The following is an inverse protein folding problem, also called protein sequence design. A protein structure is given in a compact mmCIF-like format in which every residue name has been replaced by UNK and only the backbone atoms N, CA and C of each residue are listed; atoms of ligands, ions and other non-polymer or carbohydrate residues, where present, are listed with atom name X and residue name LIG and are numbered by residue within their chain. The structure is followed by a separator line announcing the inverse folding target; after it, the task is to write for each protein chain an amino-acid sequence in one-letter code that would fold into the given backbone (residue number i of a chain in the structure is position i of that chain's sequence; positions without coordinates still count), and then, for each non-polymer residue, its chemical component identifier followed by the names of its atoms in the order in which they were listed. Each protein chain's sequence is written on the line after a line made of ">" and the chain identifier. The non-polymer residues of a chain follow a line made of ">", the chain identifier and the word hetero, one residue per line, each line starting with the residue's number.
data_IF_522866785097
#
_entry.id   IF_522866785097
#
_cell.length_a   1.000
_cell.length_b   1.000
_cell.length_c   1.000
_cell.angle_alpha   90.00
_cell.angle_beta   90.00
_cell.angle_gamma   90.00
#
_symmetry.space_group_name_H-M   'P 1'
#
loop_
_entity.id
_entity.type
_entity.pdbx_description
1 polymer ?
#
# COMPACT_ATOMS: atom_id res chain seq x y z
N UNK A 1 -23.92 17.96 -28.47
CA UNK A 1 -23.88 19.27 -28.96
C UNK A 1 -25.74 19.49 -28.17
N UNK A 2 -25.83 20.46 -27.29
CA UNK A 2 -27.02 20.54 -26.76
C UNK A 2 -28.25 21.66 -27.93
N UNK A 3 -29.19 20.88 -27.83
CA UNK A 3 -30.12 20.86 -28.97
C UNK A 3 -30.21 22.63 -29.06
N UNK A 4 -29.79 22.75 -30.54
CA UNK A 4 -30.15 24.61 -31.07
C UNK A 4 -31.20 24.92 -30.94
N UNK A 5 -32.95 24.32 -30.57
CA UNK A 5 -33.87 24.63 -30.77
C UNK A 5 -34.36 24.34 -29.01
N UNK A 6 -34.12 25.58 -28.34
CA UNK A 6 -34.74 25.19 -27.40
C UNK A 6 -36.05 26.54 -27.81
N UNK A 7 -37.07 25.68 -28.10
CA UNK A 7 -38.24 26.75 -27.83
C UNK A 7 -38.48 27.58 -26.55
N UNK A 8 -39.00 28.25 -26.03
CA UNK A 8 -39.62 29.06 -24.88
C UNK A 8 -40.68 28.00 -24.52
N UNK A 9 -40.72 27.42 -23.40
CA UNK A 9 -41.43 26.54 -22.58
C UNK A 9 -41.88 27.48 -21.60
N UNK A 10 -43.29 28.36 -21.63
CA UNK A 10 -43.94 29.13 -20.60
C UNK A 10 -43.86 28.39 -19.23
N UNK A 11 -44.34 26.86 -19.79
CA UNK A 11 -44.95 25.77 -18.12
C UNK A 11 -43.38 25.68 -17.39
N UNK A 12 -42.18 26.14 -18.01
CA UNK A 12 -41.00 25.36 -17.40
C UNK A 12 -40.08 26.84 -16.83
N UNK A 13 -40.62 27.22 -15.74
CA UNK A 13 -40.44 28.12 -14.94
C UNK A 13 -39.16 27.69 -14.13
N UNK A 14 -38.03 28.67 -13.95
CA UNK A 14 -36.85 28.39 -13.09
C UNK A 14 -37.13 28.09 -11.53
N UNK A 15 -38.67 28.79 -10.91
CA UNK A 15 -38.99 27.98 -9.78
C UNK A 15 -39.71 26.41 -9.69
N UNK A 16 -39.29 25.69 -10.70
CA UNK A 16 -40.35 24.42 -10.74
C UNK A 16 -38.92 23.08 -10.10
N UNK A 17 -38.83 22.56 -9.34
CA UNK A 17 -37.73 21.45 -9.15
C UNK A 17 -37.99 20.47 -9.69
N UNK A 18 -37.79 20.32 -11.32
CA UNK A 18 -37.73 19.32 -12.11
C UNK A 18 -37.37 18.54 -11.26
N UNK A 19 -36.50 17.62 -10.27
CA UNK A 19 -36.00 16.82 -9.54
C UNK A 19 -36.88 16.36 -8.37
N UNK A 20 -37.53 16.89 -7.97
CA UNK A 20 -38.31 16.76 -6.45
C UNK A 20 -39.40 15.39 -6.94
N UNK A 21 -38.80 14.10 -6.16
CA UNK A 21 -39.69 13.24 -6.30
C UNK A 21 -40.67 13.16 -5.67
N UNK A 22 -41.98 13.00 -6.50
CA UNK A 22 -43.16 12.75 -5.79
C UNK A 22 -43.91 11.49 -4.99
N UNK A 23 -44.68 11.59 -4.39
CA UNK A 23 -44.57 10.11 -4.14
C UNK A 23 -45.59 9.21 -4.69
N UNK A 24 -45.64 8.14 -4.63
CA UNK A 24 -46.80 7.69 -5.91
C UNK A 24 -47.94 7.13 -4.74
N UNK A 25 -48.94 7.32 -4.97
CA UNK A 25 -49.92 6.84 -3.97
C UNK A 25 -50.71 5.63 -4.90
N UNK A 26 -51.64 5.19 -4.35
CA UNK A 26 -52.39 4.02 -4.82
C UNK A 26 -53.46 4.31 -5.86
N UNK A 27 -53.79 5.85 -5.49
CA UNK A 27 -54.86 6.74 -6.83
C UNK A 27 -54.36 6.85 -8.11
N UNK A 28 -52.85 6.97 -8.32
CA UNK A 28 -52.09 7.21 -9.46
C UNK A 28 -51.67 6.12 -9.68
N UNK A 29 -52.46 4.76 -9.77
CA UNK A 29 -51.96 3.60 -10.70
C UNK A 29 -53.16 3.55 -11.39
N UNK A 30 -53.29 3.89 -12.85
CA UNK A 30 -54.31 4.29 -14.04
C UNK A 30 -54.53 2.42 -14.73
N UNK A 31 -53.53 2.17 -14.65
CA UNK A 31 -53.19 0.69 -14.88
C UNK A 31 -53.34 -0.15 -14.89
N UNK A 32 -53.86 -0.59 -13.18
CA UNK A 32 -54.36 -1.81 -12.09
C UNK A 32 -53.77 -2.56 -12.22
N UNK A 33 -54.13 -3.32 -11.24
CA UNK A 33 -52.70 -4.48 -10.25
C UNK A 33 -51.89 -5.24 -11.33
N UNK A 34 -51.17 -5.69 -11.24
CA UNK A 34 -50.19 -6.73 -11.71
C UNK A 34 -50.15 -8.11 -12.16
N UNK A 35 -50.41 -8.45 -13.77
CA UNK A 35 -50.72 -9.91 -13.88
C UNK A 35 -49.48 -10.99 -13.09
N UNK A 36 -48.26 -10.40 -13.24
CA UNK A 36 -47.39 -11.46 -13.27
C UNK A 36 -46.40 -10.95 -11.62
N UNK A 37 -46.26 -11.97 -10.93
CA UNK A 37 -45.52 -11.93 -9.72
C UNK A 37 -43.97 -11.63 -9.92
N UNK A 38 -43.43 -10.75 -9.13
CA UNK A 38 -41.90 -10.81 -8.97
C UNK A 38 -41.77 -10.79 -7.52
N UNK A 39 -40.65 -11.93 -7.44
CA UNK A 39 -40.25 -12.72 -5.89
C UNK A 39 -38.80 -12.47 -6.48
N UNK A 40 -38.09 -11.89 -4.91
CA UNK A 40 -36.65 -11.87 -4.35
C UNK A 40 -36.78 -12.65 -3.47
N UNK A 41 -35.31 -13.67 -2.88
CA UNK A 41 -35.02 -14.08 -2.07
C UNK A 41 -33.76 -13.66 -1.52
N UNK A 42 -33.38 -13.91 -0.38
CA UNK A 42 -32.29 -13.50 0.38
C UNK A 42 -31.90 -14.47 1.41
N UNK A 43 -30.82 -15.04 1.35
CA UNK A 43 -30.16 -15.96 2.57
C UNK A 43 -29.24 -15.33 3.67
N UNK A 44 -30.05 -15.25 4.93
CA UNK A 44 -29.20 -15.11 5.94
C UNK A 44 -27.90 -15.63 7.00
N UNK A 45 -27.57 -15.42 8.03
CA UNK A 45 -26.54 -16.40 8.57
C UNK A 45 -27.16 -16.83 9.48
N UNK A 46 -27.03 -18.15 10.49
CA UNK A 46 -27.96 -18.93 11.29
C UNK A 46 -27.89 -17.88 12.77
N UNK A 47 -26.50 -17.26 12.84
CA UNK A 47 -26.64 -15.96 14.39
C UNK A 47 -28.04 -14.96 14.08
N UNK A 48 -28.65 -14.68 12.52
CA UNK A 48 -29.11 -14.04 12.71
C UNK A 48 -30.49 -13.89 12.62
N UNK A 49 -30.77 -15.32 12.94
CA UNK A 49 -32.37 -15.93 13.23
C UNK A 49 -33.29 -15.33 14.27
N UNK A 50 -32.67 -15.56 15.24
CA UNK A 50 -33.14 -15.15 16.69
C UNK A 50 -34.02 -13.78 16.73
N UNK A 51 -32.94 -12.83 16.18
CA UNK A 51 -33.25 -11.41 16.20
C UNK A 51 -34.51 -11.17 14.64
N UNK A 52 -34.22 -11.77 13.58
CA UNK A 52 -35.37 -12.04 12.92
C UNK A 52 -36.85 -12.27 12.87
N UNK A 53 -36.65 -13.52 13.54
CA UNK A 53 -38.20 -14.23 14.19
C UNK A 53 -38.71 -13.04 15.08
N UNK A 54 -37.76 -12.65 16.26
CA UNK A 54 -38.51 -11.07 17.02
C UNK A 54 -38.92 -10.35 16.48
N UNK A 55 -38.13 -9.94 15.51
CA UNK A 55 -38.52 -8.46 14.52
C UNK A 55 -39.64 -8.85 13.40
N UNK A 56 -39.23 -10.00 12.73
CA UNK A 56 -40.55 -10.35 11.53
C UNK A 56 -41.69 -9.68 11.61
N UNK A 57 -42.25 -9.12 12.76
CA UNK A 57 -44.04 -8.46 12.69
C UNK A 57 -43.76 -7.50 12.38
N UNK A 58 -42.99 -6.85 12.85
CA UNK A 58 -42.50 -5.31 12.29
C UNK A 58 -42.14 -4.97 11.18
N UNK A 59 -41.65 -6.21 10.08
CA UNK A 59 -41.25 -6.42 8.57
C UNK A 59 -42.47 -6.53 8.05
N UNK A 60 -43.73 -7.53 8.80
CA UNK A 60 -44.39 -7.78 8.05
C UNK A 60 -45.57 -6.65 7.88
N UNK A 61 -45.59 -6.01 9.10
CA UNK A 61 -46.78 -4.52 8.80
C UNK A 61 -46.15 -3.46 8.00
N UNK A 62 -44.94 -3.56 8.22
CA UNK A 62 -44.60 -2.31 7.30
C UNK A 62 -44.98 -2.79 5.13
N UNK A 63 -44.15 -3.87 4.90
CA UNK A 63 -44.49 -4.59 3.79
C UNK A 63 -46.05 -4.40 2.99
N UNK A 64 -46.76 -4.53 4.37
CA UNK A 64 -48.46 -5.22 3.76
C UNK A 64 -49.03 -3.92 3.34
N UNK A 65 -48.41 -2.42 4.31
CA UNK A 65 -49.07 -1.14 3.72
C UNK A 65 -48.21 -0.98 2.34
N UNK A 66 -47.75 -1.63 1.45
CA UNK A 66 -47.25 -1.20 0.29
C UNK A 66 -47.98 -2.84 -0.36
N UNK A 67 -48.78 -2.92 0.08
CA UNK A 67 -49.23 -4.70 -0.36
C UNK A 67 -48.04 -5.92 -1.10
N UNK A 68 -46.90 -5.52 -0.21
CA UNK A 68 -45.56 -6.66 -0.36
C UNK A 68 -46.33 -8.01 0.45
N UNK A 69 -46.26 -9.11 0.04
CA UNK A 69 -46.33 -10.52 1.29
C UNK A 69 -44.28 -10.67 1.42
N UNK A 70 -44.38 -11.23 2.40
CA UNK A 70 -43.29 -11.65 2.83
C UNK A 70 -43.24 -12.74 3.98
N UNK A 71 -41.89 -13.37 3.69
CA UNK A 71 -42.40 -15.23 4.14
C UNK A 71 -40.81 -14.93 4.88
N UNK A 72 -40.67 -15.71 6.38
CA UNK A 72 -39.43 -16.41 6.93
C UNK A 72 -39.02 -17.41 6.55
N UNK A 73 -37.71 -18.19 6.27
CA UNK A 73 -37.70 -19.28 6.04
C UNK A 73 -36.73 -19.58 7.22
N UNK A 74 -36.91 -20.35 8.03
CA UNK A 74 -36.03 -20.99 9.61
C UNK A 74 -35.11 -21.84 8.99
N UNK A 75 -36.01 -22.53 8.40
CA UNK A 75 -34.74 -24.28 7.87
C UNK A 75 -34.26 -23.80 6.87
N UNK A 76 -34.35 -23.34 6.29
CA UNK A 76 -33.29 -22.68 4.68
C UNK A 76 -32.52 -21.96 5.47
N UNK A 77 -33.16 -20.88 6.22
CA UNK A 77 -32.23 -19.65 6.42
C UNK A 77 -32.47 -18.84 5.77
N UNK A 78 -33.79 -18.31 5.23
CA UNK A 78 -33.77 -17.23 3.39
C UNK A 78 -35.02 -16.67 4.02
N UNK A 79 -35.33 -15.18 3.66
CA UNK A 79 -36.37 -14.32 3.39
C UNK A 79 -36.72 -14.14 2.09
N UNK A 80 -38.09 -13.87 2.01
CA UNK A 80 -38.62 -13.94 0.73
C UNK A 80 -39.70 -12.95 0.27
N UNK A 81 -39.54 -11.45 -0.40
CA UNK A 81 -40.54 -10.64 -0.72
C UNK A 81 -41.07 -10.73 -2.09
N UNK A 82 -42.21 -11.01 -2.17
CA UNK A 82 -43.12 -11.22 -3.62
C UNK A 82 -44.07 -10.01 -3.82
N UNK A 83 -44.35 -9.66 -4.70
CA UNK A 83 -45.64 -8.79 -5.43
C UNK A 83 -46.76 -9.50 -5.17
N UNK A 84 -48.07 -8.82 -4.57
CA UNK A 84 -49.43 -9.06 -4.57
C UNK A 84 -50.62 -8.77 -5.64
N UNK A 85 -51.12 -9.31 -5.76
CA UNK A 85 -52.30 -8.51 -6.47
C UNK A 85 -52.70 -6.79 -5.74
N UNK A 86 -52.37 -6.69 -4.89
CA UNK A 86 -52.31 -5.75 -4.04
C UNK A 86 -51.29 -4.75 -4.14
N UNK A 87 -50.48 -4.97 -4.87
CA UNK A 87 -49.31 -4.23 -5.11
C UNK A 87 -49.41 -2.78 -5.96
N UNK A 88 -49.25 -1.77 -5.47
CA UNK A 88 -49.69 -0.59 -6.55
C UNK A 88 -48.65 -0.15 -6.96
N UNK A 89 -47.28 -0.24 -6.30
CA UNK A 89 -46.46 0.90 -6.95
C UNK A 89 -45.47 -0.50 -7.47
N UNK A 90 -44.99 -0.47 -8.64
CA UNK A 90 -43.91 -1.46 -9.22
C UNK A 90 -42.57 -1.08 -9.07
N UNK A 91 -42.40 -0.07 -8.42
CA UNK A 91 -40.81 0.10 -7.28
C UNK A 91 -40.76 -0.32 -6.20
N UNK A 92 -41.87 -1.21 -5.83
CA UNK A 92 -41.45 -0.72 -3.97
C UNK A 92 -41.18 -2.39 -3.83
N UNK A 93 -41.18 -3.33 -4.90
CA UNK A 93 -40.86 -4.62 -4.99
C UNK A 93 -38.71 -4.18 -4.82
N UNK A 94 -38.72 -3.25 -5.22
CA UNK A 94 -36.85 -3.55 -5.56
C UNK A 94 -36.52 -2.84 -4.21
N UNK A 95 -36.96 -1.77 -3.41
CA UNK A 95 -37.31 -1.36 -1.97
C UNK A 95 -37.24 -2.26 -0.88
N UNK A 96 -38.33 -3.27 -1.38
CA UNK A 96 -38.79 -4.81 -0.39
C UNK A 96 -37.48 -5.86 -0.87
N UNK A 97 -36.78 -5.53 -1.77
CA UNK A 97 -35.53 -6.69 -1.99
C UNK A 97 -34.55 -5.83 -0.73
N UNK A 98 -34.26 -4.68 -1.08
CA UNK A 98 -33.13 -3.93 -0.82
C UNK A 98 -33.05 -3.96 0.78
N UNK A 99 -34.26 -3.75 1.46
CA UNK A 99 -34.76 -4.37 2.89
C UNK A 99 -34.12 -5.64 3.49
N UNK A 100 -34.26 -6.97 2.74
CA UNK A 100 -34.19 -8.14 2.96
C UNK A 100 -32.43 -7.94 2.64
N UNK A 101 -32.25 -7.22 2.12
CA UNK A 101 -31.01 -7.56 1.73
C UNK A 101 -29.82 -6.86 3.08
N UNK A 102 -30.76 -5.95 3.44
CA UNK A 102 -29.92 -4.89 4.81
C UNK A 102 -30.17 -5.63 6.04
N UNK A 103 -31.13 -6.47 5.93
CA UNK A 103 -31.89 -7.04 7.14
C UNK A 103 -30.82 -8.32 7.51
N UNK A 104 -30.12 -9.22 6.45
CA UNK A 104 -28.81 -10.11 6.21
C UNK A 104 -27.65 -9.62 6.25
N UNK A 105 -27.21 -8.80 6.43
CA UNK A 105 -25.82 -7.74 6.73
C UNK A 105 -26.44 -6.80 7.93
N UNK A 106 -27.36 -7.82 9.06
CA UNK A 106 -27.51 -7.60 10.84
C UNK A 106 -27.55 -5.86 10.86
N UNK A 107 -28.09 -5.15 9.36
CA UNK A 107 -28.68 -3.72 10.11
C UNK A 107 -30.12 -3.75 10.94
N UNK A 108 -30.25 -3.09 12.05
CA UNK A 108 -31.35 -3.26 12.60
C UNK A 108 -32.35 -3.18 12.26
N UNK A 109 -33.40 -3.30 12.53
CA UNK A 109 -34.89 -3.01 11.53
C UNK A 109 -35.34 -1.81 11.87
N UNK A 110 -34.98 -1.14 12.59
CA UNK A 110 -35.99 0.20 12.59
C UNK A 110 -35.37 1.32 11.87
N UNK A 111 -33.69 0.93 11.66
CA UNK A 111 -32.87 1.60 10.67
C UNK A 111 -32.90 1.27 9.15
N UNK A 112 -33.44 -0.15 8.92
CA UNK A 112 -33.54 -0.85 7.92
C UNK A 112 -34.88 -0.42 7.01
N UNK A 113 -35.73 -0.37 7.88
CA UNK A 113 -37.24 0.11 7.24
C UNK A 113 -37.06 1.69 6.29
N UNK A 114 -36.00 2.47 7.06
CA UNK A 114 -36.30 3.70 6.49
C UNK A 114 -36.36 3.53 4.66
N UNK A 115 -35.57 2.45 4.42
CA UNK A 115 -35.12 2.06 2.79
C UNK A 115 -36.55 2.48 1.92
N UNK A 116 -37.71 2.18 2.74
CA UNK A 116 -39.13 2.06 2.09
C UNK A 116 -39.02 3.58 1.48
N UNK A 117 -38.66 4.71 2.40
CA UNK A 117 -38.81 6.25 2.06
C UNK A 117 -37.92 6.27 0.51
N UNK A 118 -38.56 7.45 -0.87
CA UNK A 118 -37.93 7.38 -1.96
C UNK A 118 -36.21 7.86 -2.20
N UNK A 119 -36.49 8.58 -0.58
CA UNK A 119 -35.12 9.35 -0.86
C UNK A 119 -33.64 8.70 -0.47
N UNK A 120 -33.79 7.87 0.30
CA UNK A 120 -33.02 7.02 1.13
C UNK A 120 -32.90 5.21 0.18
N UNK A 121 -31.59 5.58 -0.26
CA UNK A 121 -31.05 4.43 -1.09
C UNK A 121 -30.36 3.66 -0.08
N UNK A 122 -29.48 2.18 -0.57
CA UNK A 122 -28.32 1.61 -0.09
C UNK A 122 -27.66 1.35 -0.95
N UNK A 123 -26.26 1.17 -0.62
CA UNK A 123 -24.82 0.54 -1.05
C UNK A 123 -24.33 -0.49 -0.13
N UNK A 124 -23.72 -1.78 -0.40
CA UNK A 124 -22.99 -3.22 0.40
C UNK A 124 -21.49 -3.30 -0.25
N UNK A 125 -20.76 -2.41 0.02
CA UNK A 125 -19.29 -2.46 -0.43
C UNK A 125 -18.63 -3.89 0.16
N UNK A 126 -18.10 -4.22 -1.28
CA UNK A 126 -17.35 -5.50 -0.70
C UNK A 126 -16.46 -5.23 -0.66
N UNK A 127 -15.40 -5.53 0.69
CA UNK A 127 -14.09 -5.14 1.08
C UNK A 127 -13.22 -6.44 0.88
N UNK A 128 -14.02 -7.71 0.92
CA UNK A 128 -13.02 -8.68 1.11
C UNK A 128 -11.68 -9.01 -0.02
N UNK A 129 -11.97 -8.60 -1.22
CA UNK A 129 -10.93 -8.64 -2.05
C UNK A 129 -9.75 -7.67 -1.97
N UNK A 130 -9.94 -6.64 -1.37
CA UNK A 130 -9.26 -5.64 -1.58
C UNK A 130 -7.50 -5.42 -0.67
N UNK A 131 -7.85 -6.28 0.30
CA UNK A 131 -6.57 -6.88 0.47
C UNK A 131 -6.09 -8.57 0.96
N UNK A 132 -4.75 -8.23 0.33
CA UNK A 132 -4.35 -10.09 0.23
C UNK A 132 -4.04 -10.45 1.82
N UNK A 133 -3.50 -9.97 2.51
CA UNK A 133 -3.06 -10.59 4.04
C UNK A 133 -4.11 -10.50 5.03
N UNK A 134 -4.94 -11.22 5.62
CA UNK A 134 -5.56 -11.32 6.86
C UNK A 134 -5.55 -10.05 7.87
N UNK A 135 -4.21 -9.97 8.45
CA UNK A 135 -3.99 -9.03 9.40
C UNK A 135 -4.19 -7.35 8.88
N UNK A 136 -3.72 -7.18 7.43
CA UNK A 136 -3.90 -5.88 6.93
C UNK A 136 -5.13 -5.57 6.85
N UNK A 137 -6.09 -6.47 6.33
CA UNK A 137 -7.84 -6.16 5.96
C UNK A 137 -7.88 -6.16 7.55
N UNK A 138 -7.91 -6.82 8.53
CA UNK A 138 -8.35 -6.35 9.66
C UNK A 138 -8.02 -4.88 10.11
N UNK A 139 -6.58 -4.70 10.07
CA UNK A 139 -6.26 -3.26 10.56
C UNK A 139 -6.91 -2.08 9.64
N UNK A 140 -7.08 -1.81 8.26
CA UNK A 140 -7.96 -1.20 7.55
C UNK A 140 -9.43 -1.28 7.84
N UNK A 141 -9.64 -2.43 8.27
CA UNK A 141 -11.19 -2.18 8.37
C UNK A 141 -11.71 -1.71 9.68
N UNK A 142 -10.99 -1.70 10.80
CA UNK A 142 -10.73 -1.15 11.77
C UNK A 142 -10.54 0.44 12.30
N UNK A 143 -9.61 0.54 11.39
CA UNK A 143 -9.40 1.83 10.83
C UNK A 143 -10.37 2.96 10.20
N UNK A 144 -11.84 2.15 9.65
CA UNK A 144 -12.93 3.07 9.03
C UNK A 144 -13.99 3.10 10.26
N UNK A 145 -13.89 2.23 10.81
CA UNK A 145 -14.65 2.54 12.37
C UNK A 145 -13.88 3.39 13.38
N UNK A 146 -12.18 3.32 12.86
CA UNK A 146 -11.84 4.44 14.39
C UNK A 146 -11.86 4.31 15.70
N UNK A 147 -10.93 4.73 16.32
CA UNK A 147 -10.87 4.90 17.90
C UNK A 147 -12.31 4.83 18.35
N UNK A 148 -13.08 3.91 19.29
CA UNK A 148 -14.68 4.51 19.50
C UNK A 148 -15.56 4.85 18.84
N UNK A 149 -15.30 4.60 17.63
CA UNK A 149 -16.75 4.54 16.52
C UNK A 149 -16.26 5.39 16.11
N UNK A 150 -15.30 6.97 16.55
CA UNK A 150 -15.56 8.48 15.84
C UNK A 150 -15.03 8.50 14.64
N UNK A 151 -14.30 7.66 14.22
CA UNK A 151 -14.17 8.14 12.03
C UNK A 151 -15.39 7.62 11.38
N UNK A 152 -16.26 7.18 11.92
CA UNK A 152 -17.71 6.40 11.63
C UNK A 152 -18.56 6.93 11.17
N UNK A 153 -18.61 7.58 12.86
CA UNK A 153 -19.47 8.45 13.75
C UNK A 153 -19.74 10.20 12.89
N UNK A 154 -18.31 10.33 12.80
CA UNK A 154 -17.85 11.71 11.45
C UNK A 154 -17.94 11.77 9.99
N UNK A 155 -18.32 10.44 9.40
CA UNK A 155 -18.86 9.97 8.26
C UNK A 155 -20.13 9.89 8.09
N UNK A 156 -20.40 9.48 9.32
CA UNK A 156 -22.32 9.18 9.07
C UNK A 156 -22.49 10.46 8.95
N UNK A 157 -22.08 11.35 9.62
CA UNK A 157 -23.11 12.96 10.23
C UNK A 157 -22.66 14.03 8.74
N UNK A 158 -21.43 13.72 8.14
CA UNK A 158 -21.22 14.49 7.17
C UNK A 158 -21.85 13.92 6.06
N UNK A 159 -22.06 12.68 5.68
CA UNK A 159 -22.66 12.36 4.40
C UNK A 159 -23.96 11.67 4.42
N UNK A 160 -24.66 12.25 5.58
CA UNK A 160 -25.79 12.07 6.40
C UNK A 160 -26.33 10.88 5.75
N UNK A 161 -25.75 9.50 5.81
CA UNK A 161 -25.91 8.13 5.69
C UNK A 161 -25.97 7.52 7.33
N UNK A 162 -26.10 6.07 7.43
CA UNK A 162 -26.19 5.34 8.27
C UNK A 162 -24.89 4.38 8.07
N UNK A 163 -23.82 3.85 8.77
CA UNK A 163 -23.18 3.11 7.85
C UNK A 163 -22.69 1.93 8.98
N UNK A 164 -22.47 0.84 9.10
CA UNK A 164 -22.63 -0.86 9.18
C UNK A 164 -21.45 -1.52 8.37
N UNK A 165 -20.73 -1.64 9.58
CA UNK A 165 -18.96 -2.29 9.31
C UNK A 165 -19.11 -3.85 9.45
N UNK A 166 -19.57 -4.69 8.79
CA UNK A 166 -19.73 -5.95 9.52
C UNK A 166 -18.65 -6.61 8.45
N UNK A 167 -17.74 -7.51 9.02
CA UNK A 167 -17.37 -8.81 8.38
C UNK A 167 -16.40 -8.43 7.27
N UNK A 168 -17.06 -8.55 5.89
CA UNK A 168 -16.20 -8.46 5.02
C UNK A 168 -16.97 -7.36 3.92
N UNK A 169 -17.95 -6.88 4.05
CA UNK A 169 -18.87 -6.05 4.07
C UNK A 169 -19.17 -4.79 4.41
N UNK A 170 -19.19 -3.36 3.78
CA UNK A 170 -19.60 -2.35 4.57
C UNK A 170 -20.99 -2.07 3.94
N UNK A 171 -22.03 -1.86 4.90
CA UNK A 171 -23.50 -1.75 4.08
C UNK A 171 -24.14 -0.23 4.77
N UNK A 172 -24.19 0.60 3.91
CA UNK A 172 -24.57 2.18 4.01
C UNK A 172 -25.90 2.17 3.45
N UNK A 173 -26.45 3.54 3.76
CA UNK A 173 -27.65 3.86 3.89
C UNK A 173 -28.09 5.25 3.59
N UNK A 174 -28.49 6.06 2.87
CA UNK A 174 -28.83 7.40 2.93
C UNK A 174 -28.91 7.68 1.26
N UNK A 175 -28.74 9.02 1.25
CA UNK A 175 -29.32 9.81 0.12
C UNK A 175 -27.77 9.13 -0.85
N UNK A 176 -28.49 9.85 -2.58
CA UNK A 176 -27.17 9.31 -3.36
C UNK A 176 -25.80 9.99 -3.56
N UNK A 177 -25.97 11.05 -3.10
CA UNK A 177 -24.46 11.91 -3.38
C UNK A 177 -23.63 11.16 -2.13
N UNK A 178 -24.55 11.12 -0.91
CA UNK A 178 -23.55 10.38 0.65
C UNK A 178 -23.36 9.05 0.06
N UNK A 179 -24.11 8.03 -0.47
CA UNK A 179 -23.70 6.53 -0.55
C UNK A 179 -22.33 6.80 -1.89
N UNK A 180 -22.02 8.00 -3.01
CA UNK A 180 -20.91 8.00 -3.83
C UNK A 180 -20.11 8.79 -2.80
N UNK A 181 -20.13 9.35 -1.92
CA UNK A 181 -18.72 9.38 -1.33
C UNK A 181 -18.31 8.62 -0.42
N UNK A 182 -19.61 8.07 0.48
CA UNK A 182 -18.74 7.04 1.29
C UNK A 182 -18.12 5.66 0.44
N UNK A 183 -18.69 5.71 -0.60
CA UNK A 183 -18.05 4.19 -1.24
C UNK A 183 -16.98 4.53 -1.69
N UNK A 184 -16.45 5.51 -2.40
CA UNK A 184 -14.82 6.10 -2.51
C UNK A 184 -13.82 6.24 -1.33
N UNK A 185 -14.39 6.65 -0.38
CA UNK A 185 -14.11 7.04 0.77
C UNK A 185 -13.44 4.94 1.44
N UNK A 186 -14.56 4.77 1.43
CA UNK A 186 -14.01 3.39 1.82
C UNK A 186 -13.18 2.07 0.87
N UNK A 187 -13.38 2.18 -0.48
CA UNK A 187 -12.29 1.59 -1.36
C UNK A 187 -10.92 2.41 -1.40
N UNK A 188 -11.24 3.68 -0.78
CA UNK A 188 -9.81 4.56 -0.74
C UNK A 188 -8.64 4.05 0.59
N UNK A 189 -9.61 3.94 0.91
CA UNK A 189 -8.88 3.49 2.75
C UNK A 189 -8.71 1.96 3.03
N UNK A 190 -9.26 0.76 1.67
CA UNK A 190 -8.88 -0.35 1.80
C UNK A 190 -7.69 -0.41 0.82
N UNK A 191 -7.20 0.64 -0.07
CA UNK A 191 -6.19 0.89 -1.13
C UNK A 191 -5.25 2.02 -0.55
N UNK A 192 -4.91 1.78 1.39
CA UNK A 192 -4.41 2.40 1.80
C UNK A 192 -4.41 3.96 2.41
N UNK A 193 -5.39 4.21 2.00
CA UNK A 193 -5.45 5.71 2.10
C UNK A 193 -6.03 5.95 3.22
N UNK A 194 -5.89 6.92 4.27
CA UNK A 194 -6.21 7.54 5.88
C UNK A 194 -8.01 7.97 5.80
N UNK A 195 -8.89 7.59 6.22
CA UNK A 195 -9.96 7.89 5.92
C UNK A 195 -10.31 9.43 6.27
N UNK A 196 -9.58 9.75 7.58
CA UNK A 196 -9.05 11.13 8.12
C UNK A 196 -9.28 12.19 6.95
N UNK A 197 -8.25 11.68 5.83
CA UNK A 197 -8.08 12.83 4.81
C UNK A 197 -9.26 13.22 4.27
N UNK A 198 -10.27 11.89 3.76
CA UNK A 198 -11.63 12.23 3.29
C UNK A 198 -12.66 13.20 4.14
N UNK A 199 -12.34 13.11 5.32
CA UNK A 199 -13.38 13.86 6.20
C UNK A 199 -12.83 14.94 6.39
N UNK A 200 -11.68 15.41 6.44
CA UNK A 200 -11.04 16.75 6.38
C UNK A 200 -11.36 17.48 5.16
N UNK A 201 -11.18 16.70 3.97
CA UNK A 201 -11.96 16.70 2.52
C UNK A 201 -13.70 17.35 2.34
N UNK A 202 -13.97 16.75 2.92
CA UNK A 202 -15.85 16.34 2.95
C UNK A 202 -16.16 17.93 4.49
N UNK A 203 -15.34 18.22 4.66
CA UNK A 203 -16.09 19.29 5.87
C UNK A 203 -15.16 20.28 5.29
N UNK A 204 -14.26 20.41 4.37
CA UNK A 204 -14.10 21.58 3.76
C UNK A 204 -15.10 21.96 2.36
N UNK A 205 -15.10 20.97 1.92
CA UNK A 205 -16.40 21.08 0.56
C UNK A 205 -17.95 21.28 1.42
N UNK A 206 -18.14 20.94 2.33
CA UNK A 206 -19.46 21.57 3.06
C UNK A 206 -19.22 22.90 3.11
N UNK A 207 -17.98 23.74 4.06
CA UNK A 207 -18.10 24.99 4.39
C UNK A 207 -17.84 25.77 3.10
N UNK A 208 -17.53 25.26 2.05
CA UNK A 208 -17.27 25.86 0.49
C UNK A 208 -18.67 25.81 -0.09
N UNK A 209 -19.28 24.68 0.09
CA UNK A 209 -20.90 25.05 -0.33
C UNK A 209 -22.26 25.94 -0.01
N UNK A 210 -21.15 26.03 0.81
CA UNK A 210 -22.32 27.39 1.65
C UNK A 210 -22.00 28.74 1.39
N UNK A 211 -20.99 28.99 0.43
CA UNK A 211 -20.32 30.17 -0.49
C UNK A 211 -21.00 30.22 -1.55
N UNK A 212 -22.12 30.90 -1.94
CA UNK A 212 -23.21 31.10 -3.68
C UNK A 212 -22.05 31.84 -4.72
N UNK A 213 -20.96 32.19 -3.97
CA UNK A 213 -20.08 32.97 -5.10
C UNK A 213 -19.08 32.03 -5.47
N UNK A 214 -18.85 30.68 -4.68
CA UNK A 214 -17.69 30.06 -5.04
C UNK A 214 -18.60 28.12 -5.84
N UNK A 215 -19.61 28.70 -6.10
CA UNK A 215 -20.44 27.15 -6.59
C UNK A 215 -20.39 26.65 -7.66
N UNK A 216 -19.57 28.00 -8.81
CA UNK A 216 -19.55 27.35 -10.40
C UNK A 216 -18.07 27.46 -10.51
N UNK A 217 -17.07 27.78 -9.55
CA UNK A 217 -15.72 27.33 -9.51
C UNK A 217 -15.31 26.24 -9.09
N UNK A 218 -14.12 25.56 -9.79
CA UNK A 218 -13.53 24.27 -9.08
C UNK A 218 -12.80 24.53 -7.91
N UNK A 219 -13.03 23.41 -6.68
CA UNK A 219 -12.42 23.67 -5.37
C UNK A 219 -11.32 23.32 -5.38
N UNK A 220 -10.16 22.72 -6.11
CA UNK A 220 -9.10 22.05 -5.98
C UNK A 220 -8.44 22.43 -6.02
N UNK A 221 -7.99 24.31 -5.62
CA UNK A 221 -6.99 24.59 -5.02
C UNK A 221 -7.17 24.62 -3.11
N UNK A 222 -8.39 24.55 -2.90
CA UNK A 222 -8.93 24.50 -1.30
C UNK A 222 -8.96 23.20 -1.24
N UNK A 223 -9.02 21.86 -1.60
CA UNK A 223 -8.90 21.26 -1.50
C UNK A 223 -7.35 20.26 -0.83
N UNK A 224 -7.29 19.68 0.39
CA UNK A 224 -5.97 19.13 0.63
C UNK A 224 -5.33 18.20 0.11
N UNK A 225 -3.83 18.24 -0.94
CA UNK A 225 -3.48 17.37 -1.58
C UNK A 225 -2.66 16.20 -0.93
N UNK A 226 -3.39 15.31 -0.41
CA UNK A 226 -2.87 13.60 0.39
C UNK A 226 -2.17 13.00 -0.37
N UNK A 227 -1.20 13.26 -1.89
CA UNK A 227 -0.65 13.07 -3.10
C UNK A 227 0.65 12.25 -1.97
N UNK A 228 1.02 11.09 -1.97
CA UNK A 228 1.99 10.23 -1.31
C UNK A 228 3.65 11.13 -2.12
N UNK A 229 4.21 11.92 -0.95
CA UNK A 229 5.46 12.18 -1.21
C UNK A 229 6.23 10.96 -1.30
N UNK A 230 6.83 10.05 -2.14
CA UNK A 230 8.05 9.41 -2.69
C UNK A 230 9.26 9.87 -2.80
N UNK A 231 9.81 10.09 -1.93
CA UNK A 231 11.29 10.30 -1.58
C UNK A 231 12.14 9.46 -2.40
N UNK A 232 11.02 8.62 -3.09
CA UNK A 232 11.41 7.26 -3.65
C UNK A 232 13.12 7.46 -4.52
N UNK A 233 13.79 8.86 -4.80
CA UNK A 233 14.95 8.74 -5.27
C UNK A 233 16.12 8.66 -4.08
N UNK A 234 15.34 7.19 -4.05
CA UNK A 234 16.71 6.43 -2.74
C UNK A 234 18.25 6.10 -3.71
N UNK A 235 18.88 7.18 -3.82
CA UNK A 235 20.27 6.89 -4.24
C UNK A 235 20.66 5.23 -4.21
N UNK A 236 20.43 5.02 -5.70
CA UNK A 236 20.90 3.53 -5.83
C UNK A 236 22.42 3.35 -5.39
N UNK A 237 23.02 2.29 -4.37
CA UNK A 237 24.63 2.30 -4.18
C UNK A 237 24.92 1.83 -5.24
N UNK A 238 26.25 2.48 -5.36
CA UNK A 238 27.18 2.50 -6.63
C UNK A 238 27.39 0.98 -6.56
N UNK A 239 27.61 0.24 -5.78
CA UNK A 239 27.32 -1.29 -5.55
C UNK A 239 25.95 -1.48 -5.31
N UNK A 240 25.08 -1.53 -6.64
CA UNK A 240 24.41 -3.00 -6.34
C UNK A 240 24.82 -3.95 -6.98
N UNK A 241 24.77 -5.06 -5.56
CA UNK A 241 24.92 -6.67 -5.68
C UNK A 241 23.94 -6.82 -6.06
N UNK A 242 24.07 -7.41 -7.76
CA UNK A 242 22.90 -7.77 -8.69
C UNK A 242 22.44 -8.87 -8.13
N UNK A 243 21.11 -8.63 -7.97
CA UNK A 243 20.41 -9.24 -7.31
C UNK A 243 19.65 -10.40 -8.29
N UNK A 244 20.26 -10.23 -9.56
CA UNK A 244 19.79 -10.74 -10.50
C UNK A 244 20.62 -12.34 -10.20
N UNK A 245 19.43 -13.12 -9.63
CA UNK A 245 19.11 -14.51 -9.69
C UNK A 245 19.91 -15.63 -9.17
N UNK A 246 19.89 -15.62 -7.97
CA UNK A 246 19.93 -16.88 -7.09
C UNK A 246 19.15 -17.81 -8.20
N UNK A 247 19.33 -18.76 -9.14
CA UNK A 247 18.38 -19.98 -10.36
C UNK A 247 17.97 -20.39 -9.16
N UNK A 248 16.74 -20.69 -9.12
CA UNK A 248 15.76 -21.66 -7.75
C UNK A 248 16.55 -23.06 -8.23
N UNK A 249 17.47 -23.61 -6.86
CA UNK A 249 17.37 -25.37 -7.23
C UNK A 249 16.36 -25.97 -6.27
N UNK A 250 15.70 -26.59 -6.56
CA UNK A 250 14.94 -27.54 -5.72
C UNK A 250 15.89 -28.41 -4.65
N UNK A 251 16.95 -29.12 -5.03
CA UNK A 251 17.95 -29.60 -3.81
C UNK A 251 18.36 -27.81 -3.07
N UNK A 252 18.68 -28.53 -1.97
CA UNK A 252 19.51 -27.63 -0.99
C UNK A 252 20.56 -27.82 -1.25
N UNK A 253 21.35 -26.59 -1.21
CA UNK A 253 23.07 -26.93 -1.24
C UNK A 253 23.54 -28.34 0.05
N UNK A 254 24.91 -28.56 -0.08
CA UNK A 254 25.29 -29.64 1.33
C UNK A 254 25.34 -28.83 2.20
N UNK A 255 25.10 -29.37 3.51
CA UNK A 255 25.67 -28.68 4.88
C UNK A 255 27.13 -28.56 4.59
N UNK A 256 27.28 -27.45 5.49
CA UNK A 256 28.71 -27.32 5.78
C UNK A 256 29.32 -28.62 6.74
N UNK A 257 30.27 -29.51 6.38
CA UNK A 257 30.72 -30.30 6.78
C UNK A 257 31.30 -30.03 8.48
N UNK A 258 31.21 -30.57 9.51
CA UNK A 258 31.89 -30.21 11.05
C UNK A 258 33.35 -30.48 10.86
N UNK A 259 33.57 -29.86 12.36
CA UNK A 259 34.80 -30.18 12.08
C UNK A 259 35.59 -31.59 12.15
N UNK A 260 34.74 -32.62 12.69
CA UNK A 260 34.48 -33.83 12.76
C UNK A 260 34.41 -34.57 12.05
N UNK A 261 33.70 -33.98 10.87
CA UNK A 261 33.81 -35.01 9.28
C UNK A 261 34.71 -34.13 8.63
N UNK A 262 34.96 -32.91 8.46
CA UNK A 262 37.03 -33.01 8.21
C UNK A 262 37.66 -33.54 8.03
N UNK A 263 37.55 -33.83 10.04
CA UNK A 263 38.80 -34.56 10.74
C UNK A 263 38.68 -36.11 9.89
N UNK A 264 37.57 -36.90 10.18
CA UNK A 264 37.07 -38.09 9.41
C UNK A 264 37.92 -38.13 7.97
N UNK A 265 37.11 -36.73 7.26
CA UNK A 265 37.86 -37.44 5.51
C UNK A 265 39.51 -36.86 5.73
N UNK A 266 39.96 -36.38 6.41
CA UNK A 266 41.30 -36.01 6.34
C UNK A 266 42.40 -36.91 6.50
N UNK A 267 41.74 -38.08 7.46
CA UNK A 267 42.05 -39.12 8.01
C UNK A 267 42.97 -38.65 9.27
N UNK A 268 43.24 -37.38 9.82
CA UNK A 268 43.43 -37.21 11.40
C UNK A 268 42.70 -37.55 12.45
N UNK A 269 41.65 -37.48 12.27
CA UNK A 269 40.51 -38.37 13.07
C UNK A 269 40.99 -39.76 13.73
N UNK A 270 41.37 -40.73 12.73
CA UNK A 270 42.11 -41.61 12.96
C UNK A 270 43.40 -42.32 13.68
N UNK A 271 44.60 -41.02 13.44
CA UNK A 271 45.84 -40.89 14.25
C UNK A 271 45.24 -40.67 15.58
N UNK A 272 46.72 -41.75 16.89
CA UNK A 272 46.42 -41.20 17.59
C UNK A 272 47.46 -39.48 17.66
N UNK A 273 46.90 -39.03 18.91
CA UNK A 273 48.44 -37.60 19.29
C UNK A 273 49.44 -37.57 19.40
N UNK A 274 50.00 -38.91 19.09
CA UNK A 274 51.33 -39.50 19.32
C UNK A 274 51.98 -39.40 18.13
N UNK A 275 50.93 -39.82 16.93
CA UNK A 275 51.02 -40.00 15.16
C UNK A 275 51.53 -38.78 14.49
N UNK A 276 50.51 -37.63 15.36
CA UNK A 276 49.90 -36.42 14.78
C UNK A 276 51.42 -35.71 15.28
N UNK A 277 51.87 -35.69 16.21
CA UNK A 277 52.74 -35.33 16.89
C UNK A 277 54.52 -35.27 16.21
N UNK A 278 54.15 -36.73 15.56
CA UNK A 278 55.70 -37.44 14.65
C UNK A 278 55.13 -36.67 13.29
N UNK A 279 54.31 -36.64 12.89
CA UNK A 279 54.00 -36.56 11.38
C UNK A 279 54.20 -34.65 11.60
N UNK A 280 54.06 -34.11 12.33
CA UNK A 280 54.29 -32.30 12.57
C UNK A 280 56.01 -32.34 12.91
N UNK A 281 56.26 -33.17 13.79
CA UNK A 281 57.69 -33.18 13.73
C UNK A 281 58.46 -33.09 12.63
N UNK A 282 57.98 -34.26 11.90
CA UNK A 282 58.44 -34.36 10.15
C UNK A 282 58.70 -33.08 9.39
N UNK A 283 57.50 -32.62 9.29
CA UNK A 283 57.25 -31.63 8.69
C UNK A 283 57.78 -30.45 8.98
N UNK A 284 58.29 -29.95 10.43
CA UNK A 284 59.06 -28.72 10.88
C UNK A 284 60.22 -29.38 10.25
N UNK A 285 60.74 -30.74 10.40
CA UNK A 285 61.83 -31.02 10.21
C UNK A 285 62.50 -30.33 8.46
N UNK A 286 61.63 -31.50 7.51
CA UNK A 286 61.36 -30.68 5.90
C UNK A 286 61.06 -29.16 5.86
N UNK A 287 60.54 -28.73 6.68
CA UNK A 287 60.41 -26.91 6.15
C UNK A 287 62.18 -26.37 6.54
N UNK A 288 62.78 -27.01 7.50
CA UNK A 288 63.84 -26.18 8.29
C UNK A 288 64.65 -26.81 6.87
N UNK A 289 64.53 -28.20 6.56
CA UNK A 289 65.40 -28.47 5.54
C UNK A 289 65.66 -27.53 4.07
N UNK A 290 64.13 -26.99 3.81
CA UNK A 290 64.03 -26.47 2.60
C UNK A 290 64.66 -24.78 2.81
N UNK A 291 64.26 -24.10 4.18
CA UNK A 291 64.89 -22.83 4.24
C UNK A 291 66.31 -23.00 4.56
N UNK A 292 67.10 -24.03 4.57
CA UNK A 292 68.55 -24.30 4.92
C UNK A 292 69.26 -24.27 3.71
N UNK A 293 68.51 -25.02 2.88
CA UNK A 293 68.56 -25.11 1.23
C UNK A 293 68.86 -23.81 0.38
N UNK A 294 67.33 -23.14 0.90
CA UNK A 294 67.47 -21.81 0.69
C UNK A 294 68.55 -20.79 0.98
N UNK A 295 68.76 -20.62 2.23
CA UNK A 295 69.88 -19.84 2.44
C UNK A 295 71.23 -20.42 2.07
N UNK A 296 71.20 -21.79 1.70
CA UNK A 296 72.88 -22.06 1.09
C UNK A 296 72.55 -21.55 -0.21
N UNK A 297 71.60 -21.79 -0.84
CA UNK A 297 71.37 -21.06 -2.38
C UNK A 297 71.74 -19.53 -2.35
N UNK A 298 71.08 -18.68 -1.10
CA UNK A 298 71.66 -17.38 -0.94
C UNK A 298 72.81 -17.23 -0.66
N UNK A 299 73.49 -17.39 0.39
CA UNK A 299 75.11 -17.89 0.56
C UNK A 299 76.05 -18.25 -0.59
N UNK A 300 75.48 -19.28 -1.22
CA UNK A 300 76.42 -19.43 -2.54
C UNK A 300 76.06 -18.55 -3.40
N UNK A 301 74.93 -17.71 -4.22
CA UNK A 301 74.99 -16.60 -4.81
C UNK A 301 76.11 -15.16 -4.21
N UNK A 302 76.29 -15.05 -3.01
CA UNK A 302 76.71 -14.13 -2.60
C UNK A 302 77.76 -14.25 -2.56
N UNK A 303 78.74 -15.79 -2.44
CA UNK A 303 80.07 -16.02 -2.79
C UNK A 303 80.64 -16.07 -3.90
N UNK A 304 79.68 -16.20 -4.90
CA UNK A 304 79.85 -15.71 -7.03
C UNK A 304 80.61 -14.58 -7.14
N UNK A 305 81.72 -14.17 -6.89
CA UNK A 305 81.59 -12.46 -7.50
C UNK A 305 80.81 -12.13 -8.37
N UNK A 306 80.14 -11.00 -8.00
CA UNK A 306 79.33 -10.33 -9.55
C UNK A 306 80.12 -10.04 -10.15
N UNK A 307 79.84 -10.63 -11.76
CA UNK A 307 80.17 -10.61 -13.19
C UNK A 307 80.50 -8.84 -13.60
N UNK A 308 82.20 -8.86 -13.54
CA UNK A 308 82.84 -7.64 -13.46
C UNK A 308 82.14 -7.01 -14.70
N UNK A 309 81.05 -6.29 -14.87
CA UNK A 309 80.26 -5.22 -16.28
C UNK A 309 81.57 -4.72 -16.75
N UNK A 310 81.80 -4.53 -18.12
CA UNK A 310 82.66 -3.54 -18.91
C UNK A 310 82.00 -2.20 -18.41
N UNK A 311 82.58 -1.06 -18.61
CA UNK A 311 82.81 0.60 -18.72
C UNK A 311 81.40 0.49 -19.40
N UNK A 312 80.80 -0.33 -20.47
CA UNK A 312 79.91 0.04 -21.48
C UNK A 312 78.31 -0.43 -21.08
N UNK A 313 78.65 -1.38 -20.32
CA UNK A 313 77.56 -2.17 -19.52
C UNK A 313 77.17 -1.38 -18.31
N UNK A 314 77.72 -1.06 -17.38
CA UNK A 314 77.67 0.34 -16.65
C UNK A 314 76.95 1.49 -16.83
N UNK A 315 77.63 2.02 -18.10
CA UNK A 315 76.74 3.15 -18.33
C UNK A 315 75.44 3.12 -19.72
N UNK A 316 75.26 1.67 -20.24
CA UNK A 316 73.76 1.28 -20.15
C UNK A 316 73.09 1.23 -18.89
N UNK A 317 73.89 0.70 -17.76
CA UNK A 317 72.97 0.63 -16.56
C UNK A 317 72.32 1.91 -16.02
N UNK A 318 73.59 3.15 -15.85
CA UNK A 318 73.04 4.28 -15.54
C UNK A 318 72.00 4.93 -16.42
N UNK A 319 72.16 4.72 -17.99
CA UNK A 319 71.15 5.23 -18.30
C UNK A 319 69.88 4.74 -18.46
N UNK A 320 69.88 2.82 -17.82
CA UNK A 320 68.30 2.76 -17.90
C UNK A 320 67.89 3.03 -16.37
N UNK A 321 68.61 3.28 -15.24
CA UNK A 321 68.64 3.82 -14.19
C UNK A 321 67.99 5.52 -14.01
N UNK A 322 68.43 6.19 -14.78
CA UNK A 322 68.19 7.56 -15.32
C UNK A 322 66.95 7.47 -16.20
N UNK A 323 66.37 6.85 -16.88
CA UNK A 323 65.18 6.72 -17.37
C UNK A 323 64.21 6.31 -17.00
N UNK A 324 64.33 5.24 -15.87
CA UNK A 324 63.66 4.59 -14.86
C UNK A 324 63.33 6.01 -13.76
N UNK A 325 64.00 6.69 -13.64
CA UNK A 325 64.10 7.50 -12.49
C UNK A 325 63.24 9.14 -13.25
N UNK A 326 63.79 9.12 -14.48
CA UNK A 326 63.04 9.99 -14.94
C UNK A 326 61.40 9.86 -15.27
N UNK A 327 61.17 8.63 -16.22
CA UNK A 327 59.92 7.83 -15.81
C UNK A 327 59.02 8.23 -14.63
N UNK A 328 59.73 7.55 -13.05
CA UNK A 328 59.21 7.89 -12.07
C UNK A 328 59.00 9.44 -11.35
N UNK A 329 59.78 10.68 -11.71
CA UNK A 329 59.50 12.00 -11.53
C UNK A 329 57.89 12.25 -12.72
N UNK A 330 58.07 11.90 -13.88
CA UNK A 330 57.38 12.18 -14.71
C UNK A 330 55.82 11.37 -14.03
N UNK A 331 56.11 10.67 -13.60
CA UNK A 331 54.87 10.11 -13.19
C UNK A 331 54.21 10.53 -11.86
N UNK A 332 55.08 11.02 -10.80
CA UNK A 332 55.21 11.57 -9.57
C UNK A 332 54.50 13.41 -9.88
N UNK A 333 55.10 13.80 -10.95
CA UNK A 333 54.47 15.27 -11.64
C UNK A 333 53.07 15.07 -12.21
N UNK A 334 53.04 14.03 -13.14
CA UNK A 334 51.90 13.59 -13.33
C UNK A 334 50.16 13.40 -12.29
N UNK A 335 51.19 12.52 -10.95
CA UNK A 335 50.08 12.41 -10.28
C UNK A 335 50.11 13.79 -9.36
N UNK A 336 51.18 14.57 -9.22
CA UNK A 336 51.16 15.97 -8.75
C UNK A 336 50.14 17.18 -9.35
N UNK A 337 50.03 17.01 -10.31
CA UNK A 337 48.87 17.92 -11.67
C UNK A 337 47.58 17.21 -11.34
N UNK A 338 47.38 15.77 -11.20
CA UNK A 338 45.69 15.35 -10.77
C UNK A 338 45.33 15.37 -9.77
N UNK A 339 46.14 15.56 -8.66
CA UNK A 339 46.16 16.40 -7.09
C UNK A 339 45.71 17.90 -6.95
N UNK A 340 46.06 18.31 -7.67
CA UNK A 340 46.45 19.86 -7.59
C UNK A 340 44.81 19.78 -8.36
N UNK A 341 44.48 19.97 -9.62
CA UNK A 341 43.23 19.41 -10.27
C UNK A 341 41.83 19.29 -9.22
N UNK A 342 42.30 17.94 -8.76
CA UNK A 342 40.81 17.52 -7.35
C UNK A 342 41.17 18.90 -6.27
N UNK A 343 42.35 19.62 -6.11
CA UNK A 343 42.07 20.51 -4.63
C UNK A 343 41.65 21.72 -5.44
N UNK A 344 41.43 22.15 -6.15
CA UNK A 344 40.80 23.65 -6.85
C UNK A 344 39.11 23.18 -6.79
N UNK A 345 38.57 21.84 -6.85
CA UNK A 345 37.01 21.78 -6.67
C UNK A 345 36.51 21.31 -5.32
N UNK A 346 37.89 20.99 -4.28
CA UNK A 346 37.78 20.74 -3.32
C UNK A 346 37.98 21.83 -2.06
N UNK A 347 38.51 23.18 -2.45
CA UNK A 347 38.66 24.80 -2.32
C UNK A 347 37.23 25.43 -2.52
N UNK A 348 36.72 25.23 -3.65
CA UNK A 348 35.05 25.56 -3.72
C UNK A 348 34.32 25.17 -3.57
N UNK A 349 33.94 23.63 -2.73
CA UNK A 349 33.09 23.58 -1.79
C UNK A 349 33.65 23.36 -0.21
N UNK A 350 34.53 24.13 0.18
CA UNK A 350 34.66 24.58 1.81
C UNK A 350 34.70 25.79 2.17
N UNK A 351 34.74 26.57 0.41
CA UNK A 351 34.00 28.17 0.72
C UNK A 351 32.55 27.96 0.95
N UNK A 352 31.98 27.44 -0.24
CA UNK A 352 30.12 26.85 -0.52
C UNK A 352 29.84 26.19 1.45
N UNK A 353 30.65 25.46 2.29
CA UNK A 353 30.09 25.39 3.17
C UNK A 353 30.46 26.26 4.62
N UNK A 354 31.46 27.12 4.38
CA UNK A 354 31.36 28.34 5.49
C UNK A 354 30.16 28.90 5.10
N UNK A 355 29.90 29.51 3.48
CA UNK A 355 28.86 30.19 3.83
C UNK A 355 27.38 30.22 3.61
N UNK A 356 27.47 28.69 3.97
CA UNK A 356 25.96 27.92 4.34
C UNK A 356 25.91 27.86 5.94
N UNK A 357 27.10 27.96 6.73
CA UNK A 357 26.98 27.67 8.33
C UNK A 357 26.66 29.15 8.73
N UNK A 358 27.66 30.38 7.80
CA UNK A 358 26.81 31.43 8.66
C UNK A 358 25.64 32.18 8.47
N UNK A 359 24.94 31.52 7.38
CA UNK A 359 23.65 31.67 7.36
C UNK A 359 22.17 30.58 7.84
N UNK A 360 22.57 29.46 8.89
CA UNK A 360 22.20 29.23 9.64
C UNK A 360 22.57 29.46 11.24
N UNK A 361 22.65 30.86 11.38
CA UNK A 361 23.54 31.19 12.68
C UNK A 361 22.29 32.93 12.86
N UNK A 362 21.75 33.00 12.03
CA UNK A 362 20.67 34.08 11.72
C UNK A 362 19.27 34.13 12.03
N UNK A 363 18.77 32.82 11.70
CA UNK A 363 17.47 32.63 11.44
C UNK A 363 16.80 31.94 12.51
N UNK A 364 17.59 32.16 13.85
CA UNK A 364 17.12 31.39 15.18
C UNK A 364 17.21 32.71 16.36
N UNK A 365 17.02 34.41 16.12
CA UNK A 365 17.03 35.05 17.10
C UNK A 365 15.55 35.96 16.77
N UNK A 366 14.72 35.42 15.53
CA UNK A 366 13.52 36.56 16.04
C UNK A 366 12.03 35.11 15.75
N UNK A 367 11.45 35.62 16.87
CA UNK A 367 10.08 34.49 17.07
C UNK A 367 10.87 33.52 18.02
N UNK A 368 11.08 33.82 19.54
CA UNK A 368 9.72 34.41 20.81
C UNK A 368 9.06 35.40 20.03
#
# INVERSE_FOLDING_TARGET
>A
MPSIHNRDKPWDTDDIDKWKIEEFKPEHNVGGNFAEESSFMTLFPKYREQYLKEAWPGVTRSLEKMGIACTLDLVEGSMTVKTTRKTFDPAAILKARDLIKLLARSVPVTQALKILQDDVACDIIKIRNQVRNKERFVKRRQRILGPNGSTLKALELLTDTYILVQGNTVSVMGPFKGLKEVRRIVDDCMANIHPIYHIKELMIKRELAKDPTLATESWDRFLPNFKKRTLSKRRVPFKVTDKEKKVYTPFPPAPEKSKVDLQIESGEYFLSKEAKDRAHKEEVIERQRVKREEKMREREKDFIAPEEQTPAELDEKKKKKEKKEKKEKKEKSKRKREAEADGEDAAERKEKKKKKKSKSKEVSSDEE
#
